data_IF_330383124849
#
_entry.id   IF_330383124849
#
_cell.length_a   1.000
_cell.length_b   1.000
_cell.length_c   1.000
_cell.angle_alpha   90.00
_cell.angle_beta   90.00
_cell.angle_gamma   90.00
#
_symmetry.space_group_name_H-M   'P 1'
#
loop_
_entity.id
_entity.type
_entity.pdbx_description
1 polymer ?
#
# COMPACT_ATOMS: atom_id res chain seq x y z
N UNK A 1 -3.95 2.18 10.16
CA UNK A 1 -4.53 4.03 9.24
C UNK A 1 -4.54 4.50 10.83
N UNK A 2 -4.07 6.21 10.51
CA UNK A 2 -4.13 7.56 10.90
C UNK A 2 -4.60 8.61 10.22
N UNK A 3 -6.10 8.78 10.56
CA UNK A 3 -6.74 10.28 9.29
C UNK A 3 -6.15 11.47 9.73
N UNK A 4 -5.07 11.99 9.32
CA UNK A 4 -4.57 12.98 9.47
C UNK A 4 -5.59 14.30 9.04
N UNK A 5 -6.26 14.06 8.31
CA UNK A 5 -7.14 15.20 8.04
C UNK A 5 -8.35 14.78 6.80
N UNK A 6 -9.12 14.68 7.78
CA UNK A 6 -11.05 14.78 6.95
C UNK A 6 -11.67 15.71 6.91
N UNK A 7 -11.67 16.41 5.81
CA UNK A 7 -12.68 17.37 5.85
C UNK A 7 -14.37 17.62 6.30
N UNK A 8 -14.79 18.06 6.86
CA UNK A 8 -16.53 18.18 6.22
C UNK A 8 -16.76 18.53 4.74
N UNK A 9 -17.64 17.79 4.70
CA UNK A 9 -18.36 18.18 3.26
C UNK A 9 -19.61 18.33 3.38
N UNK A 10 -20.08 18.70 2.67
CA UNK A 10 -21.73 19.82 3.37
C UNK A 10 -22.36 18.88 1.97
N UNK A 11 -22.19 18.49 0.86
CA UNK A 11 -22.71 17.89 -0.26
C UNK A 11 -23.87 16.90 0.11
N UNK A 12 -23.69 15.92 1.04
CA UNK A 12 -24.72 14.81 1.22
C UNK A 12 -24.07 13.86 2.48
N UNK A 13 -22.86 13.92 2.63
CA UNK A 13 -22.08 13.07 3.34
C UNK A 13 -20.87 13.68 4.18
N UNK A 14 -20.93 13.25 5.26
CA UNK A 14 -20.50 14.42 6.13
C UNK A 14 -18.83 14.56 6.28
N UNK A 15 -18.08 14.05 5.64
CA UNK A 15 -16.53 13.86 5.70
C UNK A 15 -16.10 13.91 4.06
N UNK A 16 -14.88 14.49 3.84
CA UNK A 16 -14.33 13.75 2.31
C UNK A 16 -14.00 12.80 2.43
N UNK A 17 -13.53 11.76 3.05
CA UNK A 17 -13.78 10.54 2.45
C UNK A 17 -14.65 9.84 3.84
N UNK A 18 -15.13 9.16 3.02
CA UNK A 18 -16.07 8.07 4.06
C UNK A 18 -16.07 6.72 3.40
N UNK A 19 -16.95 5.51 4.19
CA UNK A 19 -16.22 3.96 3.58
C UNK A 19 -17.48 3.50 3.08
N UNK A 20 -17.85 3.18 2.22
CA UNK A 20 -18.89 1.83 1.33
C UNK A 20 -18.24 0.70 1.20
N UNK A 21 -19.73 -0.31 0.83
CA UNK A 21 -19.21 -1.78 0.30
C UNK A 21 -20.29 -1.81 -0.76
N UNK A 22 -19.87 -2.77 -1.40
CA UNK A 22 -20.29 -3.36 -3.05
C UNK A 22 -21.99 -3.81 -2.46
N UNK A 23 -22.98 -3.97 -3.19
CA UNK A 23 -24.49 -4.41 -2.88
C UNK A 23 -24.36 -5.64 -2.47
N UNK A 24 -23.34 -6.60 -2.91
CA UNK A 24 -23.52 -7.94 -2.83
C UNK A 24 -22.21 -8.36 -1.54
N UNK A 25 -21.26 -7.44 -0.99
CA UNK A 25 -20.67 -7.31 -0.15
C UNK A 25 -21.44 -8.00 1.15
N UNK A 26 -20.57 -9.15 1.74
CA UNK A 26 -20.81 -9.59 2.62
C UNK A 26 -19.89 -9.48 4.06
N UNK A 27 -19.26 -8.52 3.87
CA UNK A 27 -17.84 -7.79 4.53
C UNK A 27 -17.81 -6.31 4.20
N UNK A 28 -17.08 -5.72 5.37
CA UNK A 28 -17.11 -4.03 5.31
C UNK A 28 -17.91 -3.43 6.28
N UNK A 29 -18.23 -2.23 6.22
CA UNK A 29 -19.11 -1.04 6.71
C UNK A 29 -19.29 0.06 5.84
N UNK A 30 -20.41 0.86 5.67
CA UNK A 30 -20.95 2.25 5.67
C UNK A 30 -20.36 2.87 6.51
N UNK A 31 -19.68 3.96 5.80
CA UNK A 31 -19.40 4.86 7.66
C UNK A 31 -19.17 6.42 6.58
N UNK A 32 -19.93 7.17 6.84
CA UNK A 32 -19.84 8.68 6.75
C UNK A 32 -19.14 9.36 7.91
N UNK A 33 -17.74 10.26 7.49
CA UNK A 33 -16.89 10.71 8.22
C UNK A 33 -15.97 9.66 8.69
N UNK A 34 -15.27 9.71 7.51
CA UNK A 34 -14.20 8.22 8.09
C UNK A 34 -13.17 8.37 9.17
N UNK A 35 -13.50 7.31 10.15
CA UNK A 35 -12.63 7.41 11.34
C UNK A 35 -11.64 6.29 10.89
N UNK A 36 -10.86 6.15 12.24
CA UNK A 36 -9.52 5.06 11.86
C UNK A 36 -10.44 3.62 11.41
N UNK A 37 -10.93 3.53 12.49
CA UNK A 37 -11.52 2.26 12.83
C UNK A 37 -12.04 2.05 11.45
N UNK A 38 -12.75 2.68 11.26
CA UNK A 38 -13.24 2.26 9.47
C UNK A 38 -12.59 2.14 8.41
N UNK A 39 -11.67 3.07 8.55
CA UNK A 39 -10.11 2.33 7.62
C UNK A 39 -9.91 1.09 7.65
N UNK A 40 -9.74 1.07 9.00
CA UNK A 40 -9.17 -0.30 8.83
C UNK A 40 -10.28 -1.57 8.49
N UNK A 41 -11.56 -1.45 9.08
CA UNK A 41 -12.24 -2.49 8.71
C UNK A 41 -12.74 -2.66 7.15
N UNK A 42 -12.35 -1.71 6.60
CA UNK A 42 -12.14 -1.17 4.32
C UNK A 42 -11.18 -2.19 4.09
N UNK A 43 -9.87 -1.10 5.02
CA UNK A 43 -8.30 -1.95 4.30
C UNK A 43 -7.86 -2.96 5.06
N UNK A 44 -8.20 -3.55 5.82
CA UNK A 44 -7.50 -4.89 6.51
C UNK A 44 -8.98 -6.25 5.72
N UNK A 45 -8.81 -6.11 4.64
CA UNK A 45 -9.47 -7.47 4.33
C UNK A 45 -9.28 -7.27 2.76
N UNK A 46 -9.24 -8.21 2.07
CA UNK A 46 -9.09 -8.33 0.63
C UNK A 46 -9.95 -7.94 -0.34
N UNK A 47 -11.63 -8.21 -0.03
CA UNK A 47 -13.03 -7.55 -0.52
C UNK A 47 -12.42 -6.73 -1.49
N UNK A 48 -12.47 -6.22 -2.51
CA UNK A 48 -12.22 -5.23 -3.24
C UNK A 48 -13.92 -4.34 -3.73
N UNK A 49 -14.62 -4.77 -3.14
CA UNK A 49 -15.91 -4.61 -2.68
C UNK A 49 -15.73 -3.37 -1.91
N UNK A 50 -14.93 -3.42 -0.72
CA UNK A 50 -15.42 -2.59 0.20
C UNK A 50 -14.33 -1.57 -0.01
N UNK A 51 -14.13 0.01 -0.27
CA UNK A 51 -14.05 0.89 -0.72
C UNK A 51 -13.54 1.91 0.39
N UNK A 52 -12.78 3.01 -0.14
CA UNK A 52 -12.43 3.97 0.99
C UNK A 52 -13.30 4.84 -0.06
N UNK A 53 -14.37 5.31 0.16
CA UNK A 53 -15.45 6.44 -1.07
C UNK A 53 -14.73 7.80 -0.47
N UNK A 54 -15.30 8.47 -1.71
CA UNK A 54 -14.74 9.91 -1.32
C UNK A 54 -15.33 10.78 -2.27
N UNK A 55 -15.83 12.22 -1.27
CA UNK A 55 -16.16 13.33 -2.35
C UNK A 55 -15.66 14.18 -3.55
N UNK A 56 -15.89 14.05 -4.42
CA UNK A 56 -15.71 14.77 -5.81
C UNK A 56 -14.73 15.99 -5.54
N UNK A 57 -15.19 16.87 -4.31
CA UNK A 57 -13.96 17.84 -3.97
C UNK A 57 -13.73 17.91 -3.13
N UNK A 58 -13.80 16.51 -1.58
CA UNK A 58 -13.46 16.88 -0.39
C UNK A 58 -11.89 16.65 -0.33
N UNK A 59 -11.00 17.39 0.80
CA UNK A 59 -9.78 17.37 0.95
C UNK A 59 -9.78 16.17 2.17
N UNK A 60 -8.78 15.11 1.90
CA UNK A 60 -8.66 13.82 3.31
C UNK A 60 -7.05 14.02 2.89
N UNK A 61 -6.37 13.42 3.88
CA UNK A 61 -4.87 12.83 4.08
C UNK A 61 -5.12 11.54 5.39
N UNK A 62 -5.03 10.45 4.63
CA UNK A 62 -4.79 9.43 5.35
C UNK A 62 -3.06 8.86 5.66
N UNK A 63 -2.51 8.14 6.23
CA UNK A 63 -1.75 7.45 6.59
C UNK A 63 -1.67 6.53 6.86
N UNK A 64 -1.60 5.68 6.15
CA UNK A 64 -1.70 4.05 6.31
C UNK A 64 -0.49 3.26 6.73
N UNK A 65 -0.54 2.42 7.17
CA UNK A 65 0.67 1.77 8.34
C UNK A 65 0.46 0.32 7.73
N UNK A 66 1.12 -0.27 6.97
CA UNK A 66 1.27 -1.89 6.93
C UNK A 66 1.71 -2.73 8.06
N UNK A 67 1.15 -4.09 8.32
CA UNK A 67 1.67 -4.38 9.94
C UNK A 67 3.49 -4.86 9.00
N UNK A 68 3.44 -5.39 7.69
CA UNK A 68 4.42 -5.91 7.04
C UNK A 68 5.47 -5.10 6.20
N UNK A 69 6.48 -4.76 6.56
CA UNK A 69 7.39 -4.18 4.93
C UNK A 69 6.88 -4.46 4.30
N UNK A 70 6.44 -3.29 2.93
CA UNK A 70 5.94 -3.55 1.84
C UNK A 70 7.22 -3.03 0.32
N UNK A 71 7.05 -3.70 -0.30
CA UNK A 71 7.87 -3.28 -1.77
C UNK A 71 7.60 -2.46 -2.67
N UNK A 72 5.64 -3.09 -3.07
CA UNK A 72 4.92 -2.54 -3.93
C UNK A 72 3.86 -1.81 -3.52
N UNK A 73 2.77 -1.22 -3.87
CA UNK A 73 1.83 -0.97 -3.64
C UNK A 73 0.92 -0.82 -4.88
N UNK A 74 -0.08 -1.55 -4.58
CA UNK A 74 -1.28 -1.91 -5.18
C UNK A 74 -2.29 -0.81 -4.99
N UNK A 75 -2.85 -0.66 -6.26
CA UNK A 75 -4.27 0.88 -6.00
C UNK A 75 -5.29 0.47 -6.78
N UNK A 76 -6.18 0.33 -6.56
CA UNK A 76 -7.63 0.01 -7.66
C UNK A 76 -8.25 1.25 -6.99
N UNK A 77 -8.68 2.25 -7.88
CA UNK A 77 -10.16 2.95 -7.85
C UNK A 77 -11.32 2.66 -8.75
N UNK A 78 -12.57 2.71 -8.70
CA UNK A 78 -13.67 2.68 -8.90
C UNK A 78 -13.94 3.99 -9.77
N UNK A 79 -14.45 4.28 -11.33
CA UNK A 79 -15.10 5.21 -11.61
C UNK A 79 -14.17 5.45 -12.59
N UNK A 80 -12.58 5.33 -12.29
CA UNK A 80 -11.82 5.49 -13.27
C UNK A 80 -11.55 7.11 -13.55
N UNK A 81 -12.08 8.38 -12.67
CA UNK A 81 -12.30 9.76 -12.85
C UNK A 81 -11.69 10.41 -12.14
N UNK A 82 -10.85 9.51 -11.18
CA UNK A 82 -10.39 10.44 -9.56
C UNK A 82 -8.73 11.40 -10.27
N UNK A 83 -8.21 11.89 -9.03
CA UNK A 83 -6.71 11.99 -8.57
C UNK A 83 -6.80 11.49 -7.19
N UNK A 84 -5.41 11.70 -6.71
CA UNK A 84 -4.82 11.39 -5.38
C UNK A 84 -3.25 11.25 -5.87
N UNK A 85 -2.83 11.63 -4.44
CA UNK A 85 -1.48 11.83 -4.18
C UNK A 85 -1.11 10.63 -3.46
N UNK A 86 0.26 9.91 -3.74
CA UNK A 86 0.80 9.06 -3.16
C UNK A 86 2.06 9.71 -1.97
N UNK A 87 2.45 9.68 -1.03
CA UNK A 87 3.39 9.58 -0.33
C UNK A 87 4.46 8.61 0.50
N UNK A 88 5.65 7.92 0.20
CA UNK A 88 5.91 7.01 1.33
C UNK A 88 6.42 7.92 2.34
N UNK A 89 6.31 7.22 3.78
CA UNK A 89 6.81 7.55 4.67
C UNK A 89 7.52 6.61 5.96
N UNK A 90 8.58 7.45 6.46
CA UNK A 90 9.76 6.59 7.38
C UNK A 90 8.63 6.09 8.71
N UNK A 91 9.41 5.46 9.54
CA UNK A 91 9.17 5.22 10.76
C UNK A 91 8.41 6.45 11.86
N UNK A 92 8.74 7.82 11.87
CA UNK A 92 8.19 8.89 12.43
C UNK A 92 7.05 9.67 12.15
N UNK A 93 6.62 9.06 10.97
CA UNK A 93 5.77 9.82 9.55
C UNK A 93 6.34 10.64 9.20
N UNK A 94 7.61 11.20 8.88
CA UNK A 94 8.06 11.86 7.88
C UNK A 94 8.36 11.33 6.25
N UNK A 95 7.56 12.57 5.67
CA UNK A 95 7.69 11.98 3.90
C UNK A 95 9.27 12.09 3.46
N UNK A 96 9.58 10.34 2.85
CA UNK A 96 10.65 10.19 2.36
C UNK A 96 10.73 9.80 1.23
N UNK A 97 11.47 9.58 -0.36
CA UNK A 97 10.94 10.14 -1.55
C UNK A 97 10.26 10.95 -2.00
N UNK A 98 10.09 10.59 -3.66
CA UNK A 98 8.73 11.89 -4.42
C UNK A 98 7.32 11.31 -3.74
N UNK A 99 6.53 12.64 -4.14
CA UNK A 99 5.21 12.56 -4.07
C UNK A 99 4.71 12.34 -5.17
N UNK A 100 4.00 11.19 -5.17
CA UNK A 100 3.42 10.49 -6.87
C UNK A 100 2.55 11.05 -6.75
N UNK A 101 2.39 11.82 -8.09
CA UNK A 101 1.12 12.72 -8.36
C UNK A 101 0.10 11.53 -9.32
N UNK A 102 -0.75 11.16 -8.83
CA UNK A 102 -1.79 10.23 -9.90
C UNK A 102 -2.95 11.11 -10.09
N UNK A 103 -2.69 12.27 -11.17
CA UNK A 103 -3.49 13.14 -11.78
C UNK A 103 -4.64 12.72 -12.65
N UNK A 104 -4.19 11.46 -13.06
CA UNK A 104 -5.63 10.84 -13.75
C UNK A 104 -5.73 9.28 -13.48
N UNK A 105 -6.84 8.94 -13.02
CA UNK A 105 -7.01 7.34 -12.80
C UNK A 105 -7.70 6.70 -14.14
N UNK A 106 -8.39 7.70 -15.33
CA UNK A 106 -8.66 6.71 -16.45
C UNK A 106 -8.02 6.52 -17.53
N UNK A 107 -6.81 7.03 -16.92
CA UNK A 107 -5.32 6.43 -17.94
C UNK A 107 -4.92 4.80 -16.56
N UNK A 108 -5.21 4.45 -16.50
CA UNK A 108 -5.22 3.34 -15.45
C UNK A 108 -5.50 2.08 -16.21
N UNK A 109 -5.02 0.91 -15.72
CA UNK A 109 -5.21 -0.13 -16.65
C UNK A 109 -7.23 -0.79 -15.80
N UNK A 110 -7.61 -0.79 -16.81
CA UNK A 110 -8.55 -1.43 -16.64
C UNK A 110 -8.84 -3.02 -15.33
N UNK A 111 -9.55 -3.02 -14.23
CA UNK A 111 -8.36 -4.33 -13.57
C UNK A 111 -9.74 -5.56 -13.99
N UNK A 112 -10.34 -5.68 -15.00
CA UNK A 112 -11.24 -6.77 -15.50
C UNK A 112 -12.77 -6.85 -14.70
N UNK A 113 -12.70 -5.95 -13.83
CA UNK A 113 -14.04 -5.71 -13.05
C UNK A 113 -14.60 -4.42 -13.02
N UNK A 114 -16.32 -4.38 -12.71
CA UNK A 114 -17.01 -3.09 -11.78
C UNK A 114 -17.18 -3.43 -10.53
N UNK A 115 -17.42 -2.23 -9.92
CA UNK A 115 -18.17 -1.86 -8.27
C UNK A 115 -19.54 -1.64 -8.38
N UNK A 116 -20.37 -1.98 -7.97
CA UNK A 116 -21.62 -1.50 -7.82
C UNK A 116 -21.60 -1.09 -6.17
N UNK A 117 -21.87 -0.07 -5.76
CA UNK A 117 -22.13 0.23 -3.91
C UNK A 117 -23.66 0.44 -3.83
N UNK A 118 -23.47 0.32 -2.36
CA UNK A 118 -24.79 0.61 -1.85
C UNK A 118 -25.23 2.21 -1.58
N UNK A 119 -24.22 3.16 -1.75
CA UNK A 119 -24.12 4.51 -2.20
C UNK A 119 -24.96 4.76 -3.52
N UNK A 120 -24.68 4.40 -4.76
CA UNK A 120 -24.62 4.93 -6.01
C UNK A 120 -25.51 3.67 -6.42
N UNK A 121 -26.07 4.09 -7.82
CA UNK A 121 -26.69 3.67 -9.21
C UNK A 121 -25.78 2.56 -9.69
N UNK A 122 -25.85 1.81 -9.95
CA UNK A 122 -25.13 1.16 -11.10
C UNK A 122 -23.64 1.11 -10.97
N UNK A 123 -23.22 0.17 -11.77
CA UNK A 123 -21.56 -0.71 -11.41
C UNK A 123 -20.59 0.19 -12.26
N UNK A 124 -19.60 0.86 -11.85
CA UNK A 124 -18.49 1.27 -12.63
C UNK A 124 -17.01 0.65 -12.80
N UNK A 125 -16.30 0.93 -13.56
CA UNK A 125 -15.31 0.01 -13.70
C UNK A 125 -14.16 0.29 -12.67
N UNK A 126 -13.62 -0.35 -12.77
CA UNK A 126 -12.64 -0.31 -11.72
C UNK A 126 -11.03 -0.05 -12.21
N UNK A 127 -9.87 1.35 -12.43
CA UNK A 127 -9.07 0.96 -12.83
C UNK A 127 -8.01 0.06 -11.73
N UNK A 128 -6.56 0.14 -12.05
CA UNK A 128 -5.60 -0.40 -11.43
C UNK A 128 -4.37 0.10 -11.69
N UNK A 129 -3.33 0.31 -10.92
CA UNK A 129 -2.02 0.54 -10.72
C UNK A 129 -1.09 -0.10 -9.81
N UNK A 130 0.37 -0.65 -10.09
CA UNK A 130 0.81 -0.87 -9.18
C UNK A 130 2.44 0.28 -9.14
N UNK A 131 2.40 0.03 -8.05
CA UNK A 131 3.55 1.72 -7.73
C UNK A 131 4.88 0.74 -7.36
N UNK A 132 6.10 0.61 -7.47
CA UNK A 132 7.39 0.39 -6.69
C UNK A 132 8.14 1.48 -6.11
N UNK A 133 8.75 0.87 -5.79
CA UNK A 133 9.56 1.82 -4.68
C UNK A 133 10.52 2.78 -5.39
N UNK A 134 10.54 2.46 -6.57
CA UNK A 134 11.51 3.06 -7.39
C UNK A 134 10.47 4.24 -8.26
N UNK A 135 9.34 4.04 -7.87
CA UNK A 135 8.62 4.85 -8.81
C UNK A 135 8.58 6.25 -7.77
N UNK A 136 8.78 6.02 -6.31
CA UNK A 136 8.89 7.25 -4.70
C UNK A 136 10.39 7.14 -5.23
N UNK A 137 11.47 7.23 -6.15
CA UNK A 137 12.51 7.43 -5.91
C UNK A 137 13.39 6.57 -5.39
N UNK A 138 13.29 5.96 -4.22
CA UNK A 138 13.60 4.93 -3.39
C UNK A 138 14.46 4.09 -4.01
N UNK A 139 15.65 3.75 -3.36
CA UNK A 139 16.68 2.93 -4.06
C UNK A 139 16.70 1.55 -3.16
N UNK A 140 16.04 0.53 -3.59
CA UNK A 140 15.96 -0.95 -2.32
C UNK A 140 15.56 -1.08 -1.13
N UNK A 141 15.26 -1.55 -0.57
CA UNK A 141 14.17 -1.69 0.69
C UNK A 141 13.09 -1.91 0.95
N UNK A 142 12.61 -1.52 1.59
CA UNK A 142 10.88 -1.50 2.16
C UNK A 142 10.30 -0.44 2.69
N UNK A 143 8.94 -0.19 2.63
CA UNK A 143 8.43 0.55 3.14
C UNK A 143 7.45 0.26 4.52
N UNK A 144 7.19 1.37 5.42
CA UNK A 144 5.81 0.57 6.11
C UNK A 144 4.91 1.49 6.30
N UNK A 145 4.86 2.61 6.09
CA UNK A 145 3.92 3.58 5.82
C UNK A 145 3.74 3.96 4.49
N UNK A 146 2.37 4.50 4.09
CA UNK A 146 2.71 5.63 2.31
C UNK A 146 1.03 6.78 3.48
N UNK A 147 1.57 7.83 2.97
CA UNK A 147 0.24 8.67 3.11
C UNK A 147 -0.78 8.98 1.55
N UNK A 148 -1.71 8.84 1.84
CA UNK A 148 -2.34 8.95 0.46
C UNK A 148 -3.36 10.54 0.74
N UNK A 149 -3.69 11.65 0.02
CA UNK A 149 -3.92 12.74 -0.32
C UNK A 149 -4.81 13.09 -1.20
N UNK A 150 -6.11 13.13 -1.18
CA UNK A 150 -6.62 14.11 -2.42
C UNK A 150 -6.66 15.33 -1.45
N UNK A 151 -7.01 16.23 -2.83
CA UNK A 151 -6.95 17.60 -2.20
C UNK A 151 -7.98 18.44 -2.90
N UNK A 152 -8.53 19.56 -2.95
CA UNK A 152 -10.39 20.18 -2.79
C UNK A 152 -10.79 20.85 -4.41
N UNK A 153 -9.80 20.51 -5.33
CA UNK A 153 -9.49 20.69 -6.26
C UNK A 153 -9.35 19.25 -7.58
N UNK A 154 -9.14 17.83 -6.92
CA UNK A 154 -9.35 17.47 -7.37
C UNK A 154 -10.59 16.32 -7.13
N UNK A 155 -10.59 15.68 -8.33
CA UNK A 155 -12.63 14.68 -8.39
C UNK A 155 -11.64 13.20 -7.76
N UNK A 156 -12.37 13.35 -6.31
CA UNK A 156 -11.98 12.06 -5.30
C UNK A 156 -12.16 10.56 -5.90
N UNK A 157 -11.38 10.23 -5.06
CA UNK A 157 -11.00 8.70 -5.61
C UNK A 157 -11.90 7.57 -5.01
N UNK A 158 -12.37 6.88 -5.34
CA UNK A 158 -13.32 5.61 -4.86
C UNK A 158 -12.03 4.33 -4.77
N UNK A 159 -11.50 4.07 -3.50
CA UNK A 159 -9.99 3.20 -4.00
C UNK A 159 -9.69 2.36 -2.99
N UNK A 160 -9.20 1.37 -3.33
CA UNK A 160 -8.40 0.60 -2.42
C UNK A 160 -7.03 0.22 -2.29
N UNK A 161 -6.41 0.23 -1.04
CA UNK A 161 -4.90 0.18 -1.25
C UNK A 161 -3.93 -0.99 -0.29
N UNK A 162 -3.40 -2.08 -1.10
CA UNK A 162 -2.65 -2.89 -0.77
C UNK A 162 -1.36 -2.86 -1.05
N UNK A 163 -0.49 -3.58 0.06
CA UNK A 163 0.72 -3.64 -0.08
C UNK A 163 1.62 -4.65 -0.46
N UNK A 164 2.65 -5.33 -1.55
CA UNK A 164 3.00 -6.36 -1.14
C UNK A 164 4.10 -6.78 -0.19
N UNK A 165 3.73 -7.78 0.55
CA UNK A 165 4.61 -7.88 1.46
C UNK A 165 6.42 -7.86 0.90
N UNK A 166 7.05 -7.62 1.51
CA UNK A 166 8.87 -7.26 1.01
C UNK A 166 9.23 -8.77 1.12
N UNK A 167 10.23 -9.31 0.29
CA UNK A 167 10.48 -10.44 0.76
C UNK A 167 11.78 -10.12 1.94
N UNK A 168 11.43 -11.04 2.79
CA UNK A 168 12.64 -11.24 3.94
C UNK A 168 14.10 -10.82 3.34
N UNK A 169 14.80 -10.13 3.39
CA UNK A 169 16.22 -10.41 3.06
C UNK A 169 16.77 -11.92 3.56
N UNK A 170 17.21 -12.40 2.43
CA UNK A 170 17.71 -14.24 2.87
C UNK A 170 18.94 -13.62 3.91
N UNK A 171 18.76 -14.02 5.44
CA UNK A 171 19.59 -13.73 6.49
C UNK A 171 20.09 -15.21 6.09
N UNK A 172 21.25 -15.63 6.13
CA UNK A 172 21.83 -16.96 5.81
C UNK A 172 21.66 -18.26 7.05
N UNK A 173 21.21 -19.49 6.53
CA UNK A 173 20.83 -20.15 7.24
C UNK A 173 21.96 -20.80 8.50
N UNK A 174 21.72 -20.61 9.76
CA UNK A 174 22.44 -21.43 10.63
C UNK A 174 23.72 -22.24 9.99
N UNK A 175 22.91 -23.38 9.18
CA UNK A 175 23.82 -24.19 8.74
C UNK A 175 24.56 -23.91 7.56
N UNK A 176 24.27 -23.09 6.58
CA UNK A 176 24.96 -22.51 5.74
C UNK A 176 26.45 -21.96 6.61
N UNK A 177 26.48 -20.94 7.93
CA UNK A 177 27.44 -20.45 8.32
C UNK A 177 28.73 -21.16 8.93
N UNK A 178 27.58 -22.74 9.87
CA UNK A 178 28.68 -24.00 9.97
C UNK A 178 29.43 -24.75 9.18
N UNK A 179 28.51 -24.84 7.97
CA UNK A 179 29.10 -25.11 6.62
C UNK A 179 30.78 -24.52 5.94
N UNK A 180 29.94 -22.99 6.07
CA UNK A 180 31.00 -22.30 5.53
C UNK A 180 32.61 -22.23 6.39
N UNK A 181 32.42 -22.58 8.24
CA UNK A 181 32.82 -23.07 8.91
C UNK A 181 33.95 -23.91 8.96
N UNK A 182 32.76 -24.90 8.71
CA UNK A 182 33.76 -26.53 8.22
C UNK A 182 34.86 -26.35 7.39
N UNK A 183 34.15 -25.84 6.00
CA UNK A 183 35.07 -25.57 4.81
C UNK A 183 36.79 -24.85 5.32
N UNK A 184 36.39 -24.05 6.08
CA UNK A 184 37.88 -22.95 6.33
C UNK A 184 38.56 -23.47 7.29
N UNK A 185 38.16 -24.21 7.76
CA UNK A 185 38.84 -25.51 9.03
C UNK A 185 39.71 -26.24 8.28
N UNK A 186 38.57 -27.03 7.59
CA UNK A 186 39.06 -28.14 6.31
C UNK A 186 40.41 -27.58 5.96
N UNK A 187 40.13 -26.78 5.41
CA UNK A 187 41.56 -25.85 4.39
C UNK A 187 42.64 -25.81 5.22
N UNK A 188 42.38 -25.19 6.45
CA UNK A 188 43.48 -25.19 7.32
C UNK A 188 44.26 -26.29 7.55
N UNK A 189 43.86 -27.36 8.34
CA UNK A 189 44.18 -28.53 8.61
C UNK A 189 45.00 -29.10 7.06
N UNK A 190 44.30 -29.36 6.23
CA UNK A 190 44.98 -30.09 5.01
C UNK A 190 45.99 -29.02 4.17
N UNK A 191 46.24 -27.79 4.85
CA UNK A 191 47.56 -26.71 4.65
C UNK A 191 48.54 -26.79 5.31
N UNK A 192 48.41 -27.48 6.82
CA UNK A 192 49.14 -27.66 7.95
C UNK A 192 50.09 -29.26 7.65
N UNK A 193 48.65 -30.26 7.03
CA UNK A 193 49.39 -31.26 6.73
C UNK A 193 50.70 -31.58 5.75
N UNK A 194 50.20 -30.87 4.69
CA UNK A 194 50.98 -30.61 3.61
C UNK A 194 52.33 -30.32 3.97
N UNK A 195 52.33 -29.09 4.75
CA UNK A 195 53.75 -28.56 5.23
C UNK A 195 55.11 -29.16 6.28
N UNK A 196 53.85 -30.41 6.80
CA UNK A 196 54.47 -31.13 7.46
C UNK A 196 55.48 -32.36 7.13
N UNK A 197 54.76 -32.69 5.73
CA UNK A 197 55.10 -33.64 4.77
C UNK A 197 56.69 -33.48 3.89
N UNK A 198 56.59 -31.83 3.67
CA UNK A 198 57.69 -31.15 3.26
C UNK A 198 59.10 -30.87 3.92
N UNK A 199 59.13 -31.66 5.73
CA UNK A 199 60.08 -31.05 6.64
C UNK A 199 60.37 -32.10 6.94
#
# INVERSE_FOLDING_TARGET
VNTVQNDLYTGGNTGAASADIGDLATTGITQELLTNEGAKAVLNNLNLNNIIDTEDTGKFTLDLHFEKAVDNIFLWERGMNSKLNIQALDANGNAIGNLLKLANSSTWNYAGFSIDTQEISGAQKVGSIGLSLADFGLTGGSIRSVRVISEKSYNGPDFKLVGSAAAEAKVPEPSALLGLGAVAVGALVTRRRQQSQDA
#
